data_IF_469296481610
#
_entry.id   IF_469296481610
#
_cell.length_a   1.000
_cell.length_b   1.000
_cell.length_c   1.000
_cell.angle_alpha   90.00
_cell.angle_beta   90.00
_cell.angle_gamma   90.00
#
_symmetry.space_group_name_H-M   'P 1'
#
loop_
_entity.id
_entity.type
_entity.pdbx_description
1 polymer ?
#
# COMPACT_ATOMS: atom_id res chain seq x y z
N UNK A 1 3.19 23.58 21.05
CA UNK A 1 2.79 22.39 20.22
C UNK A 1 1.11 22.55 20.51
N UNK A 2 0.24 23.04 19.15
CA UNK A 2 -0.94 22.73 19.22
C UNK A 2 -1.02 21.43 19.04
N UNK A 3 -2.07 20.64 20.67
CA UNK A 3 -2.22 19.27 20.37
C UNK A 3 -3.69 19.30 19.16
N UNK A 4 -3.69 19.47 18.21
CA UNK A 4 -4.41 19.23 17.01
C UNK A 4 -4.47 17.76 16.50
N UNK A 5 -5.68 17.36 16.70
CA UNK A 5 -5.98 15.69 16.09
C UNK A 5 -4.87 16.00 14.63
N UNK A 6 -4.34 14.98 14.70
CA UNK A 6 -3.66 14.55 13.09
C UNK A 6 -4.75 14.14 12.25
N UNK A 7 -5.01 14.64 11.03
CA UNK A 7 -5.77 15.03 10.15
C UNK A 7 -5.01 14.25 8.98
N UNK A 8 -5.75 13.31 8.65
CA UNK A 8 -4.63 13.37 6.63
C UNK A 8 -5.25 13.91 5.75
N UNK A 9 -4.07 14.75 5.45
CA UNK A 9 -3.80 16.18 3.80
C UNK A 9 -4.47 15.39 2.78
N UNK A 10 -5.05 16.15 2.07
CA UNK A 10 -5.82 15.71 0.56
C UNK A 10 -4.77 14.87 -0.01
N UNK A 11 -3.95 16.02 -0.29
CA UNK A 11 -2.53 15.19 -1.14
C UNK A 11 -2.18 14.06 -0.36
N UNK A 12 -2.03 13.50 0.40
CA UNK A 12 -1.35 12.44 1.13
C UNK A 12 -3.14 10.94 1.17
N UNK A 13 -4.28 11.43 1.07
CA UNK A 13 -4.80 10.33 0.79
C UNK A 13 -4.43 10.29 -0.93
N UNK A 14 -4.87 11.60 -1.71
CA UNK A 14 -4.36 10.55 -2.83
C UNK A 14 -3.40 10.26 -3.44
N UNK A 15 -2.22 10.10 -2.80
CA UNK A 15 -1.02 8.98 -3.02
C UNK A 15 -1.57 7.79 -2.29
N UNK A 16 -2.59 7.67 -1.16
CA UNK A 16 -2.79 6.63 -1.35
C UNK A 16 -3.60 6.05 -2.16
N UNK A 17 -4.76 6.44 -2.72
CA UNK A 17 -5.39 6.13 -3.70
C UNK A 17 -4.60 5.95 -5.34
N UNK A 18 -3.62 6.52 -5.16
CA UNK A 18 -2.84 6.39 -6.47
C UNK A 18 -1.96 4.76 -6.11
N UNK A 19 -1.31 4.32 -5.15
CA UNK A 19 -0.73 3.23 -4.53
C UNK A 19 -2.19 2.62 -4.46
N UNK A 20 -2.90 2.23 -4.48
CA UNK A 20 -4.08 1.31 -4.57
C UNK A 20 -4.22 0.88 -6.17
N UNK A 21 -4.76 1.59 -6.67
CA UNK A 21 -4.78 1.56 -8.23
C UNK A 21 -3.46 0.99 -8.72
N UNK A 22 -2.29 1.85 -8.35
CA UNK A 22 -0.99 1.27 -8.82
C UNK A 22 -1.12 -0.53 -8.78
N UNK A 23 -0.80 -0.91 -7.13
CA UNK A 23 -1.14 -2.23 -6.81
C UNK A 23 -1.98 -3.11 -7.54
N UNK A 24 -3.52 -2.33 -7.33
CA UNK A 24 -4.44 -3.24 -8.72
C UNK A 24 -3.88 -3.78 -10.01
N UNK A 25 -3.24 -2.86 -10.71
CA UNK A 25 -2.68 -2.73 -12.05
C UNK A 25 -1.87 -3.96 -11.38
N UNK A 26 -0.35 -4.15 -10.75
CA UNK A 26 0.53 -4.58 -10.55
C UNK A 26 0.06 -6.33 -10.19
N UNK A 27 -0.91 -6.56 -9.61
CA UNK A 27 -1.95 -7.23 -9.39
C UNK A 27 -2.73 -8.19 -10.56
N UNK A 28 -3.48 -7.58 -11.36
CA UNK A 28 -3.87 -7.91 -12.66
C UNK A 28 -2.74 -8.49 -13.62
N UNK A 29 -1.83 -7.82 -13.68
CA UNK A 29 -0.76 -8.63 -14.47
C UNK A 29 0.35 -9.45 -13.78
N UNK A 30 -0.82 -10.46 -12.91
CA UNK A 30 -0.01 -11.80 -12.07
C UNK A 30 1.32 -11.30 -11.82
N UNK A 31 1.78 -9.54 -11.31
CA UNK A 31 3.18 -9.72 -10.42
C UNK A 31 3.20 -10.75 -9.23
N UNK A 32 4.52 -10.89 -9.03
CA UNK A 32 3.77 -11.85 -7.49
C UNK A 32 5.43 -11.27 -6.67
N UNK A 33 5.72 -10.35 -6.78
CA UNK A 33 6.59 -10.10 -5.71
C UNK A 33 5.71 -9.31 -4.58
N UNK A 34 6.05 -9.26 -3.02
CA UNK A 34 5.20 -8.20 -2.74
C UNK A 34 5.09 -6.48 -3.27
N UNK A 35 4.12 -6.03 -2.82
CA UNK A 35 3.26 -4.47 -3.16
C UNK A 35 4.00 -3.66 -2.33
N UNK A 36 4.99 -2.71 -1.95
CA UNK A 36 4.36 -1.77 -1.06
C UNK A 36 4.71 -0.48 -0.87
N UNK A 37 4.41 0.65 -0.32
CA UNK A 37 4.30 1.97 -0.43
C UNK A 37 4.83 2.05 1.69
N UNK A 38 6.06 2.75 1.59
CA UNK A 38 6.78 3.69 2.79
C UNK A 38 6.50 4.96 2.93
N UNK A 39 5.56 4.97 3.79
CA UNK A 39 5.60 6.50 4.60
C UNK A 39 6.26 6.64 5.81
N UNK A 40 7.08 7.98 5.30
CA UNK A 40 7.94 8.62 6.09
C UNK A 40 7.66 9.88 6.59
N UNK A 41 6.85 10.50 7.12
CA UNK A 41 6.21 11.78 7.27
C UNK A 41 7.01 12.59 8.54
N UNK A 42 7.74 11.82 9.47
CA UNK A 42 7.92 11.90 10.71
C UNK A 42 9.06 11.70 11.05
N UNK A 43 10.21 12.25 12.14
CA UNK A 43 11.31 11.58 12.32
C UNK A 43 10.98 11.16 14.25
N UNK A 44 9.83 11.25 14.75
CA UNK A 44 10.00 10.61 15.97
C UNK A 44 8.87 9.81 15.62
N UNK A 45 9.73 8.72 16.93
CA UNK A 45 8.48 7.19 16.65
C UNK A 45 7.30 7.25 17.04
N UNK A 46 7.22 7.73 17.72
CA UNK A 46 5.72 7.92 18.06
C UNK A 46 4.62 8.78 17.55
N UNK A 47 5.24 9.33 16.41
CA UNK A 47 4.39 10.01 15.41
C UNK A 47 3.75 8.77 14.65
N UNK A 48 4.76 7.57 13.69
CA UNK A 48 4.22 6.59 12.75
C UNK A 48 3.19 6.36 13.78
N UNK A 49 2.99 5.85 15.08
CA UNK A 49 1.84 4.78 15.76
C UNK A 49 0.69 5.62 15.27
N UNK A 50 0.63 7.34 15.72
CA UNK A 50 -0.70 8.40 15.55
C UNK A 50 -0.86 8.14 13.78
N UNK A 51 -0.21 8.21 13.05
CA UNK A 51 0.14 7.90 11.89
C UNK A 51 -0.52 6.86 10.86
N UNK A 52 -0.54 5.69 11.92
CA UNK A 52 -1.00 4.36 11.19
C UNK A 52 -2.85 4.50 11.84
N UNK A 53 -2.73 4.81 13.11
CA UNK A 53 -4.16 4.91 13.25
C UNK A 53 -5.02 5.99 13.11
N UNK A 54 -4.40 6.82 12.34
CA UNK A 54 -5.46 8.09 11.60
C UNK A 54 -5.55 7.08 10.13
N UNK A 55 -4.51 6.91 9.40
CA UNK A 55 -4.88 5.94 8.54
C UNK A 55 -5.57 4.94 8.10
N UNK A 56 -5.53 3.99 9.33
CA UNK A 56 -6.35 2.55 9.10
C UNK A 56 -7.87 3.17 9.33
N UNK A 57 -7.95 4.15 10.46
CA UNK A 57 -9.31 4.11 10.95
C UNK A 57 -10.34 5.38 9.29
N UNK A 58 -9.07 5.94 8.69
CA UNK A 58 -9.84 6.77 7.47
C UNK A 58 -9.83 5.70 6.03
N UNK A 59 -9.08 4.66 6.10
CA UNK A 59 -9.31 3.91 5.12
C UNK A 59 -10.53 2.51 5.31
N UNK A 60 -10.64 2.55 6.44
CA UNK A 60 -11.66 1.27 6.92
C UNK A 60 -12.99 2.16 6.54
N UNK A 61 -13.50 3.96 7.02
CA UNK A 61 -14.55 4.31 7.29
C UNK A 61 -15.05 4.76 5.20
N UNK A 62 -13.82 5.31 4.62
CA UNK A 62 -14.21 5.06 3.32
C UNK A 62 -14.04 4.02 2.76
N UNK A 63 -13.48 2.58 2.90
CA UNK A 63 -14.27 1.42 2.20
C UNK A 63 -15.43 1.29 2.71
N UNK A 64 -16.10 1.25 3.93
CA UNK A 64 -16.95 1.28 4.51
C UNK A 64 -18.45 2.03 3.69
N UNK A 65 -18.26 2.92 3.47
CA UNK A 65 -18.98 4.06 2.47
C UNK A 65 -18.47 4.03 1.07
N UNK A 66 -17.65 3.37 0.24
CA UNK A 66 -17.05 3.73 -0.94
C UNK A 66 -16.68 4.72 -1.52
N UNK A 67 -16.80 5.87 -0.87
CA UNK A 67 -16.15 6.93 -0.81
C UNK A 67 -14.71 7.11 -1.53
N UNK A 68 -14.14 6.04 -0.69
CA UNK A 68 -12.85 6.08 -1.43
C UNK A 68 -12.50 5.29 -3.22
N UNK A 69 -13.38 4.83 -3.34
CA UNK A 69 -13.36 4.24 -4.61
C UNK A 69 -14.20 5.59 -5.64
N UNK A 70 -14.52 6.04 -5.49
CA UNK A 70 -14.64 7.28 -6.50
C UNK A 70 -13.15 8.39 -5.98
N UNK A 71 -12.67 8.76 -4.82
CA UNK A 71 -11.60 9.40 -4.95
C UNK A 71 -10.46 8.37 -5.63
N UNK A 72 -10.06 6.96 -5.67
CA UNK A 72 -9.10 6.24 -6.50
C UNK A 72 -9.35 6.55 -7.83
N UNK A 73 -10.96 6.82 -8.63
CA UNK A 73 -11.09 6.90 -9.95
C UNK A 73 -10.97 8.33 -9.95
N UNK A 74 -11.03 9.38 -9.19
CA UNK A 74 -10.96 10.72 -9.91
C UNK A 74 -9.30 10.64 -9.57
N UNK A 75 -8.48 10.68 -8.62
CA UNK A 75 -7.05 10.58 -9.14
C UNK A 75 -6.64 9.91 -10.03
N UNK A 76 -7.01 8.61 -9.94
CA UNK A 76 -6.38 7.58 -11.50
C UNK A 76 -6.53 8.24 -12.66
N UNK A 77 -7.78 8.92 -12.95
CA UNK A 77 -7.99 9.68 -14.57
C UNK A 77 -7.13 10.99 -14.19
N UNK A 78 -7.17 11.82 -13.58
CA UNK A 78 -6.17 12.91 -13.28
C UNK A 78 -4.43 12.26 -13.24
N UNK A 79 -4.81 11.73 -12.97
CA UNK A 79 -2.76 11.34 -13.25
C UNK A 79 -2.13 10.78 -14.52
N UNK A 80 -2.96 9.50 -14.50
CA UNK A 80 -2.47 8.14 -15.43
C UNK A 80 -2.01 9.10 -16.91
N UNK A 81 -2.23 9.82 -17.17
CA UNK A 81 -1.67 10.90 -18.44
C UNK A 81 -0.73 11.60 -18.16
N UNK A 82 -0.19 12.14 -16.89
CA UNK A 82 0.68 12.89 -16.47
C UNK A 82 2.15 12.49 -16.56
N UNK A 83 2.30 11.37 -16.39
CA UNK A 83 3.52 10.83 -16.70
C UNK A 83 3.25 9.67 -17.84
N UNK A 84 3.66 9.60 -18.84
CA UNK A 84 3.51 8.42 -19.90
C UNK A 84 4.98 7.39 -19.59
N UNK A 85 4.77 6.41 -20.42
CA UNK A 85 5.94 5.65 -21.05
C UNK A 85 7.15 6.41 -21.93
N UNK A 86 6.43 7.06 -22.69
CA UNK A 86 6.95 7.87 -23.47
C UNK A 86 7.96 8.93 -22.50
N UNK A 87 7.36 9.34 -21.95
CA UNK A 87 7.61 10.56 -20.63
C UNK A 87 9.16 9.95 -19.92
N UNK A 88 8.83 8.53 -19.92
CA UNK A 88 9.77 7.89 -18.56
C UNK A 88 10.82 7.39 -19.98
N UNK A 89 10.60 7.16 -21.68
CA UNK A 89 11.68 6.44 -22.17
C UNK A 89 12.60 7.75 -22.85
N UNK A 90 11.84 8.79 -22.77
CA UNK A 90 12.63 10.34 -23.16
C UNK A 90 13.47 10.81 -22.27
N UNK A 91 13.40 10.53 -20.94
CA UNK A 91 13.97 11.01 -19.86
C UNK A 91 15.03 10.10 -19.70
N UNK A 92 15.30 8.78 -19.44
CA UNK A 92 15.90 7.70 -19.21
C UNK A 92 16.03 6.58 -20.29
N UNK A 93 16.56 7.26 -21.83
CA UNK A 93 16.96 6.51 -23.14
C UNK A 93 17.40 5.04 -22.78
N UNK A 94 18.48 4.99 -21.94
CA UNK A 94 19.26 3.49 -21.75
C UNK A 94 18.22 2.76 -20.32
N UNK A 95 17.39 2.97 -20.73
CA UNK A 95 16.70 1.74 -19.91
C UNK A 95 16.09 1.16 -20.16
N UNK A 96 16.83 -0.37 -20.76
CA UNK A 96 16.43 -0.94 -22.00
C UNK A 96 15.39 -2.11 -21.86
N UNK A 97 14.54 -2.00 -20.58
CA UNK A 97 13.30 -2.95 -20.19
C UNK A 97 12.07 -1.72 -20.96
N UNK A 98 11.69 -0.86 -21.22
CA UNK A 98 10.86 0.08 -21.18
C UNK A 98 10.60 -0.26 -22.97
N UNK A 99 11.02 -0.88 -23.47
CA UNK A 99 10.73 -1.16 -24.98
C UNK A 99 9.23 -2.60 -24.71
N UNK A 100 9.82 -3.29 -23.60
CA UNK A 100 8.82 -4.93 -23.12
C UNK A 100 7.68 -4.72 -22.25
N UNK A 101 7.86 -3.26 -21.73
CA UNK A 101 6.37 -2.89 -21.03
C UNK A 101 5.28 -2.64 -21.95
N UNK A 102 4.25 -3.58 -21.61
CA UNK A 102 2.98 -2.91 -22.25
C UNK A 102 2.01 -1.68 -21.86
N UNK A 103 2.17 -0.69 -22.48
CA UNK A 103 2.49 1.07 -21.75
C UNK A 103 0.97 1.40 -21.66
N UNK A 104 -0.17 0.18 -22.05
CA UNK A 104 -1.20 1.14 -21.28
C UNK A 104 -2.19 1.12 -20.32
N UNK A 105 -2.43 2.12 -19.71
CA UNK A 105 -2.84 2.07 -18.50
C UNK A 105 -4.55 1.48 -18.88
N UNK A 106 -4.95 0.41 -17.71
CA UNK A 106 -6.14 -0.21 -18.15
C UNK A 106 -7.41 0.79 -17.78
N UNK A 107 -7.98 0.56 -18.33
CA UNK A 107 -9.46 1.58 -18.01
C UNK A 107 -9.90 1.19 -16.46
N UNK A 108 -10.38 2.21 -15.72
CA UNK A 108 -10.71 2.15 -14.01
C UNK A 108 -11.79 0.95 -13.62
N UNK A 109 -12.19 0.58 -14.42
CA UNK A 109 -13.35 -0.23 -14.35
C UNK A 109 -12.74 -1.69 -14.62
N UNK A 110 -11.16 -2.03 -14.86
CA UNK A 110 -11.10 -3.12 -15.00
C UNK A 110 -10.34 -3.52 -13.64
N UNK A 111 -10.04 -2.83 -12.88
CA UNK A 111 -9.05 -2.54 -11.31
C UNK A 111 -9.88 -2.16 -10.90
N UNK A 112 -11.46 -2.05 -10.80
CA UNK A 112 -11.85 -1.48 -9.49
C UNK A 112 -12.04 -2.73 -8.99
N UNK A 113 -12.20 -4.09 -8.88
CA UNK A 113 -12.69 -5.40 -8.70
C UNK A 113 -11.08 -5.61 -7.53
N UNK A 114 -10.35 -5.50 -8.39
CA UNK A 114 -8.71 -5.30 -7.61
C UNK A 114 -8.93 -4.66 -6.39
N UNK A 115 -8.84 -2.90 -6.36
CA UNK A 115 -9.57 -2.28 -5.55
C UNK A 115 -10.25 -2.61 -4.51
N UNK A 116 -11.42 -3.02 -5.11
CA UNK A 116 -12.16 -3.91 -3.85
C UNK A 116 -12.21 -5.05 -3.42
N UNK A 117 -11.32 -5.95 -3.50
CA UNK A 117 -10.56 -6.73 -3.29
C UNK A 117 -9.24 -6.20 -1.84
N UNK A 118 -9.08 -5.41 -2.28
CA UNK A 118 -7.77 -4.72 -1.25
C UNK A 118 -8.24 -4.10 -0.38
N UNK A 119 -9.52 -3.54 -0.32
CA UNK A 119 -10.06 -2.77 0.81
C UNK A 119 -10.83 -3.42 1.56
N UNK A 120 -11.16 -4.81 1.46
CA UNK A 120 -11.93 -5.74 2.02
C UNK A 120 -11.66 -6.16 3.32
N UNK A 121 -10.65 -6.23 3.20
CA UNK A 121 -9.48 -6.67 4.36
C UNK A 121 -8.15 -5.81 4.87
N UNK A 122 -8.27 -4.56 6.23
CA UNK A 122 -7.26 -3.28 6.35
C UNK A 122 -6.85 -3.82 7.76
N UNK A 123 -5.85 -4.51 7.62
CA UNK A 123 -5.23 -5.31 9.22
C UNK A 123 -3.72 -5.26 9.07
N UNK A 124 -3.10 -5.23 10.13
CA UNK A 124 -1.64 -5.86 10.72
C UNK A 124 -1.25 -7.05 10.10
N UNK A 125 -0.37 -7.75 10.15
CA UNK A 125 0.21 -8.90 9.71
C UNK A 125 -0.36 -9.86 11.06
N UNK A 126 -1.32 -10.82 10.38
CA UNK A 126 -1.76 -11.73 11.72
C UNK A 126 -0.07 -12.70 12.03
N UNK A 127 -0.25 -13.19 12.71
CA UNK A 127 0.33 -14.46 13.51
C UNK A 127 -0.58 -16.01 13.75
N UNK A 128 -0.10 -16.94 13.29
CA UNK A 128 -0.43 -18.04 12.95
C UNK A 128 -0.10 -18.71 14.27
N UNK A 129 -1.19 -20.07 14.29
CA UNK A 129 -0.62 -20.66 16.03
C UNK A 129 0.52 -21.25 15.95
N UNK A 130 1.32 -21.31 14.89
CA UNK A 130 2.57 -21.75 14.50
C UNK A 130 4.10 -20.74 14.66
N UNK A 131 2.89 -19.37 15.37
CA UNK A 131 4.20 -18.28 15.26
C UNK A 131 4.57 -17.51 14.06
N UNK A 132 4.00 -18.37 12.62
CA UNK A 132 4.35 -17.98 11.64
C UNK A 132 3.64 -16.89 10.91
N UNK A 133 4.06 -15.81 10.29
CA UNK A 133 3.26 -14.60 9.33
C UNK A 133 2.01 -15.51 8.43
N UNK A 134 0.88 -14.82 9.15
CA UNK A 134 0.15 -15.14 7.80
C UNK A 134 -0.23 -13.83 6.93
N UNK A 135 -0.20 -14.50 5.70
CA UNK A 135 -0.29 -12.92 4.78
C UNK A 135 -1.60 -13.29 4.01
N UNK A 136 -2.25 -12.37 3.60
CA UNK A 136 -3.61 -12.01 2.56
C UNK A 136 -3.79 -11.60 1.36
N UNK A 137 -4.23 -12.25 0.73
CA UNK A 137 -4.66 -11.96 -0.89
C UNK A 137 -5.81 -10.74 -1.11
N UNK A 138 -7.08 -10.89 0.29
CA UNK A 138 -7.61 -10.16 0.08
C UNK A 138 -7.90 -8.48 0.46
N UNK A 139 -6.78 -8.24 0.92
CA UNK A 139 -6.33 -6.97 2.10
C UNK A 139 -5.29 -6.44 1.93
N UNK A 140 -5.37 -5.42 2.73
CA UNK A 140 -3.82 -4.49 2.82
C UNK A 140 -3.39 -4.76 4.54
N UNK A 141 -2.00 -5.06 3.99
CA UNK A 141 -1.35 -5.10 5.67
C UNK A 141 -0.83 -3.91 5.31
N UNK A 142 -1.32 -3.01 7.04
CA UNK A 142 -0.89 -2.30 7.46
C UNK A 142 0.19 -2.01 8.79
N UNK A 143 0.92 -1.60 8.37
CA UNK A 143 2.57 -2.21 9.26
C UNK A 143 2.68 -0.39 10.01
N UNK A 144 3.57 -0.83 11.28
CA UNK A 144 4.65 0.67 11.46
C UNK A 144 6.01 -0.31 11.41
N UNK A 145 7.00 0.51 11.14
CA UNK A 145 8.27 -0.33 10.95
C UNK A 145 9.16 0.68 11.64
N UNK A 146 9.81 0.75 13.01
CA UNK A 146 10.69 1.55 13.17
C UNK A 146 10.99 0.59 14.80
N UNK A 147 11.95 0.84 15.35
CA UNK A 147 12.92 0.22 16.75
C UNK A 147 11.76 0.05 17.74
N UNK A 148 10.55 0.57 17.83
CA UNK A 148 9.41 0.89 18.98
C UNK A 148 9.04 -0.37 18.74
N UNK A 149 8.23 -0.63 17.37
CA UNK A 149 7.41 -1.25 17.08
C UNK A 149 7.85 -3.05 17.32
N UNK A 150 9.42 -2.74 17.08
CA UNK A 150 9.80 -4.15 16.97
C UNK A 150 9.83 -4.80 18.62
N UNK A 151 9.71 -3.73 19.67
CA UNK A 151 9.26 -4.04 21.18
C UNK A 151 7.98 -4.78 21.29
N UNK A 152 7.26 -3.55 20.46
CA UNK A 152 5.33 -3.82 20.67
C UNK A 152 5.27 -5.06 20.14
N UNK A 153 5.99 -6.07 19.03
CA UNK A 153 5.61 -6.93 18.63
C UNK A 153 6.22 -8.12 19.62
N UNK A 154 7.02 -7.77 20.23
CA UNK A 154 7.21 -9.20 21.29
C UNK A 154 6.27 -9.19 21.92
N UNK A 155 5.65 -7.73 22.69
CA UNK A 155 4.30 -8.13 23.48
C UNK A 155 3.19 -7.98 22.55
N UNK A 156 3.13 -8.48 21.05
CA UNK A 156 1.79 -9.36 20.68
C UNK A 156 1.33 -7.51 20.31
N UNK A 157 1.58 -6.51 20.43
CA UNK A 157 0.64 -5.43 20.27
C UNK A 157 0.92 -4.73 18.77
N UNK A 158 2.42 -4.36 18.04
CA UNK A 158 1.94 -4.15 16.90
C UNK A 158 3.28 -5.09 15.91
N UNK A 159 2.55 -5.75 15.07
CA UNK A 159 4.09 -6.24 14.05
C UNK A 159 4.59 -5.30 13.26
N UNK A 160 6.10 -6.06 13.10
CA UNK A 160 7.16 -5.15 12.61
C UNK A 160 6.86 -6.01 10.42
N UNK A 161 6.88 -5.30 10.02
CA UNK A 161 6.59 -5.58 8.64
C UNK A 161 8.00 -6.89 8.45
N UNK A 162 7.15 -7.57 8.07
CA UNK A 162 7.87 -9.06 7.43
C UNK A 162 7.19 -9.91 6.00
N UNK A 163 8.38 -9.79 5.31
CA UNK A 163 8.11 -10.06 4.03
C UNK A 163 7.58 -11.31 3.69
N UNK A 164 6.93 -12.11 2.79
CA UNK A 164 7.06 -13.59 2.46
C UNK A 164 8.14 -13.71 1.80
N UNK A 165 8.54 -15.01 2.35
CA UNK A 165 10.03 -15.73 1.53
C UNK A 165 9.21 -16.19 0.05
N UNK A 166 9.99 -16.29 -0.92
CA UNK A 166 9.98 -16.92 -2.24
C UNK A 166 9.11 -18.22 -2.42
N UNK A 167 9.01 -19.26 -1.08
CA UNK A 167 8.27 -20.22 -1.55
C UNK A 167 7.18 -19.72 -0.91
N UNK A 168 6.86 -19.08 0.14
CA UNK A 168 5.53 -18.47 1.02
C UNK A 168 4.71 -17.88 -0.62
N UNK A 169 5.29 -17.07 -0.88
CA UNK A 169 4.90 -16.27 -2.80
C UNK A 169 4.62 -16.99 -3.94
N UNK A 170 5.45 -18.19 -3.80
CA UNK A 170 5.17 -19.43 -4.77
C UNK A 170 3.56 -19.77 -4.24
N UNK A 171 3.33 -20.28 -3.51
CA UNK A 171 1.98 -20.68 -2.69
C UNK A 171 0.80 -19.41 -3.08
N UNK A 172 1.37 -18.17 -3.30
CA UNK A 172 0.08 -17.09 -3.41
C UNK A 172 -0.27 -17.46 -4.67
N UNK A 173 -1.58 -16.68 -4.75
CA UNK A 173 -2.56 -16.60 -6.66
C UNK A 173 -2.39 -15.20 -6.43
N UNK A 174 -2.13 -14.07 -5.51
CA UNK A 174 -1.86 -12.50 -5.73
C UNK A 174 -0.93 -12.31 -4.69
N UNK A 175 0.16 -11.29 -5.49
CA UNK A 175 1.17 -10.65 -4.59
C UNK A 175 0.43 -9.99 -3.11
N UNK A 176 1.22 -9.78 -2.04
CA UNK A 176 0.50 -9.33 -1.07
C UNK A 176 0.62 -7.99 -0.90
N UNK A 177 -0.16 -7.12 -0.44
CA UNK A 177 -0.08 -5.55 -0.68
C UNK A 177 0.30 -4.63 0.91
N UNK A 178 1.16 -4.05 1.22
CA UNK A 178 1.78 -3.41 2.41
C UNK A 178 1.71 -2.00 2.34
N UNK A 179 1.17 -1.39 3.52
CA UNK A 179 1.53 0.22 3.45
C UNK A 179 2.27 0.07 4.71
N UNK A 180 3.51 0.57 4.77
CA UNK A 180 4.11 0.75 5.99
C UNK A 180 5.06 2.27 6.28
N UNK A 181 4.19 2.95 7.74
CA UNK A 181 4.74 3.64 8.46
C UNK A 181 5.91 3.36 8.53
N UNK A 182 6.98 4.24 8.86
CA UNK A 182 8.30 4.51 9.27
C UNK A 182 9.32 4.83 8.67
N UNK A 183 10.13 4.85 9.17
CA UNK A 183 11.75 4.45 8.37
C UNK A 183 12.67 4.34 9.64
N UNK A 184 14.29 3.93 9.29
CA UNK A 184 15.24 4.17 10.31
C UNK A 184 15.42 5.42 10.53
N UNK A 185 15.57 5.55 11.40
CA UNK A 185 16.05 6.94 12.20
C UNK A 185 17.26 6.19 12.97
#
# INVERSE_FOLDING_TARGET
HDGGAFTLPDEFKKSICWFLCAAAILRSREHKKPISMLIHTTALQSGHFEEYDVLKNWLIREANTGSILQLCRDVYESEKDEFTLKDLSEAYPDYGRLSQVNSEFPVFDKIETEIRILLSNIQNIMMGEDKSPVYREDGIHLCVDNCKANRLAEEGTYLRVIYPTSEQLSCMSKAPVFIVMGGNT
#
